data_IF_747543294278
#
_entry.id   IF_747543294278
#
_cell.length_a   1.000
_cell.length_b   1.000
_cell.length_c   1.000
_cell.angle_alpha   90.00
_cell.angle_beta   90.00
_cell.angle_gamma   90.00
#
_symmetry.space_group_name_H-M   'P 1'
#
loop_
_entity.id
_entity.type
_entity.pdbx_description
1 polymer ?
#
# COMPACT_ATOMS: atom_id res chain seq x y z
N UNK A 1 8.46 2.83 -13.76
CA UNK A 1 9.85 2.89 -13.07
C UNK A 1 9.43 3.02 -11.89
N UNK A 2 9.38 1.79 -10.70
CA UNK A 2 8.27 2.13 -9.46
C UNK A 2 9.24 2.25 -8.38
N UNK A 3 9.61 2.94 -7.70
CA UNK A 3 10.29 3.27 -6.46
C UNK A 3 10.33 1.95 -5.35
N UNK A 4 11.43 1.34 -4.98
CA UNK A 4 11.21 0.09 -4.72
C UNK A 4 10.79 0.56 -2.85
N UNK A 5 9.61 0.63 -2.66
CA UNK A 5 9.39 0.60 -0.91
C UNK A 5 9.57 -0.17 0.01
N UNK A 6 10.52 -1.25 -0.90
CA UNK A 6 11.10 -2.26 0.06
C UNK A 6 12.73 -1.62 0.79
N UNK A 7 13.11 -0.97 -0.05
CA UNK A 7 14.49 -0.51 -0.08
C UNK A 7 14.29 0.39 1.48
N UNK A 8 13.06 1.54 0.79
CA UNK A 8 13.08 2.40 1.90
C UNK A 8 12.51 1.85 3.49
N UNK A 9 11.73 1.03 3.88
CA UNK A 9 11.04 0.05 4.63
C UNK A 9 12.91 -0.52 5.38
N UNK A 10 13.69 -0.86 4.65
CA UNK A 10 14.83 -1.62 4.78
C UNK A 10 15.94 -0.91 5.49
N UNK A 11 15.96 0.28 4.90
CA UNK A 11 16.97 1.62 5.64
C UNK A 11 16.29 2.13 6.71
N UNK A 12 15.02 2.62 7.05
CA UNK A 12 14.24 2.91 8.38
C UNK A 12 14.20 2.25 9.76
N UNK A 13 14.36 0.94 9.26
CA UNK A 13 13.91 0.41 10.58
C UNK A 13 15.14 0.34 11.50
N UNK A 14 16.18 0.26 11.45
CA UNK A 14 17.40 0.17 12.08
C UNK A 14 17.32 2.13 12.66
N UNK A 15 16.66 3.25 12.28
CA UNK A 15 17.10 3.98 12.66
C UNK A 15 16.01 4.57 13.70
N UNK A 16 14.94 3.92 13.10
CA UNK A 16 13.69 4.48 14.29
C UNK A 16 13.72 3.75 15.57
N UNK A 17 14.70 2.53 15.47
CA UNK A 17 14.60 1.54 17.00
C UNK A 17 15.53 2.40 17.77
N UNK A 18 16.87 3.01 17.05
CA UNK A 18 17.75 3.57 17.52
C UNK A 18 17.19 5.09 18.47
N UNK A 19 16.46 5.73 17.62
CA UNK A 19 15.66 6.91 18.33
C UNK A 19 14.86 6.96 19.38
N UNK A 20 14.12 5.75 19.26
CA UNK A 20 13.10 5.48 20.16
C UNK A 20 13.80 4.87 21.67
N UNK A 21 15.05 4.12 21.62
CA UNK A 21 16.03 4.37 22.72
C UNK A 21 16.66 5.05 23.02
N UNK A 22 16.34 6.24 22.58
CA UNK A 22 17.32 7.28 23.30
C UNK A 22 16.53 8.59 23.97
N UNK A 23 15.29 8.64 24.75
CA UNK A 23 14.16 9.03 24.35
C UNK A 23 13.21 8.75 25.80
N UNK A 24 13.46 7.81 26.73
CA UNK A 24 12.99 7.38 27.91
C UNK A 24 13.84 7.59 28.85
N UNK A 25 13.96 8.75 28.77
CA UNK A 25 14.53 9.43 30.59
C UNK A 25 12.82 9.96 30.57
N UNK A 26 12.23 8.69 31.91
CA UNK A 26 11.23 8.72 32.27
C UNK A 26 11.12 10.22 33.31
N UNK A 27 10.08 11.28 33.30
CA UNK A 27 9.82 12.42 33.89
C UNK A 27 9.83 12.23 35.61
N UNK A 28 10.43 10.77 36.27
CA UNK A 28 10.25 11.06 37.49
C UNK A 28 11.63 11.07 38.17
N UNK A 29 12.42 11.90 37.62
CA UNK A 29 13.79 12.65 37.88
C UNK A 29 14.00 13.80 37.89
N UNK A 30 12.99 14.33 37.86
CA UNK A 30 12.31 16.32 37.60
C UNK A 30 12.25 16.56 38.75
N UNK A 31 12.02 16.05 40.06
CA UNK A 31 11.69 16.47 41.66
C UNK A 31 13.12 17.02 42.01
N UNK A 32 13.80 17.77 42.46
CA UNK A 32 14.97 18.59 43.09
C UNK A 32 14.87 17.74 44.36
N UNK A 33 15.95 17.06 44.27
CA UNK A 33 16.40 16.24 45.52
C UNK A 33 16.54 17.62 46.25
N UNK A 34 16.14 17.90 47.56
CA UNK A 34 15.91 18.80 48.56
C UNK A 34 17.92 19.39 48.59
N UNK A 35 17.19 20.59 47.32
CA UNK A 35 18.27 20.89 47.55
C UNK A 35 18.54 22.41 49.14
N UNK A 36 19.73 21.85 49.67
CA UNK A 36 20.13 22.20 51.11
C UNK A 36 20.30 23.61 50.73
N UNK A 37 20.65 24.41 49.64
CA UNK A 37 20.82 25.68 49.67
C UNK A 37 20.42 26.31 48.11
N UNK A 38 20.51 27.43 48.56
CA UNK A 38 20.13 28.14 47.25
C UNK A 38 20.74 28.20 45.67
N UNK A 39 22.03 28.31 46.21
CA UNK A 39 23.11 28.12 44.98
C UNK A 39 23.04 26.61 43.94
N UNK A 40 22.80 25.54 44.84
CA UNK A 40 22.46 24.28 44.54
C UNK A 40 21.31 24.29 43.95
N UNK A 41 20.03 24.99 44.11
CA UNK A 41 19.00 25.16 43.09
C UNK A 41 18.86 26.00 42.16
N UNK A 42 19.65 26.91 42.23
CA UNK A 42 20.16 27.99 41.10
C UNK A 42 20.75 27.32 39.78
N UNK A 43 21.97 26.27 40.19
CA UNK A 43 22.67 25.49 39.62
C UNK A 43 21.70 24.13 38.98
N UNK A 44 20.66 23.81 39.43
CA UNK A 44 20.06 22.39 38.69
C UNK A 44 19.08 23.43 38.07
N UNK A 45 18.10 24.45 38.45
CA UNK A 45 17.41 24.88 37.66
C UNK A 45 18.18 25.45 36.12
N UNK A 46 19.72 25.70 35.84
CA UNK A 46 20.09 26.02 34.83
C UNK A 46 20.31 25.09 34.19
N UNK A 47 20.91 23.57 34.89
CA UNK A 47 20.79 23.02 33.86
C UNK A 47 19.61 22.05 33.28
N UNK A 48 18.48 21.98 34.26
CA UNK A 48 17.06 21.40 33.96
C UNK A 48 17.16 22.84 32.63
N UNK A 49 16.97 23.86 32.84
CA UNK A 49 16.68 24.62 31.67
C UNK A 49 17.47 24.34 30.37
N UNK A 50 19.12 24.39 30.46
CA UNK A 50 19.60 23.98 29.29
C UNK A 50 19.19 22.29 28.10
N UNK A 51 18.99 21.57 29.59
CA UNK A 51 18.41 20.43 28.76
C UNK A 51 17.10 20.31 28.22
N UNK A 52 16.28 21.00 28.78
CA UNK A 52 14.86 21.01 27.97
C UNK A 52 15.02 22.12 26.93
N UNK A 53 15.90 23.07 26.75
CA UNK A 53 15.59 23.43 25.66
C UNK A 53 16.58 22.84 24.41
N UNK A 54 17.70 21.60 24.72
CA UNK A 54 18.47 20.83 24.31
C UNK A 54 17.40 20.00 23.34
N UNK A 55 16.00 19.11 24.11
CA UNK A 55 15.05 18.28 24.02
C UNK A 55 14.63 18.91 23.03
N UNK A 56 13.71 20.24 23.74
CA UNK A 56 12.91 21.00 22.58
C UNK A 56 13.22 21.44 21.41
N UNK A 57 14.76 21.89 21.36
CA UNK A 57 15.04 21.84 19.81
C UNK A 57 15.36 20.82 19.25
N UNK A 58 15.91 19.40 19.42
CA UNK A 58 16.13 17.86 19.15
C UNK A 58 13.88 17.80 18.38
N UNK A 59 13.11 17.99 19.16
CA UNK A 59 11.63 17.89 18.86
C UNK A 59 11.36 18.38 17.38
N UNK A 60 11.59 19.72 18.60
CA UNK A 60 11.38 20.78 16.82
C UNK A 60 12.28 20.27 15.63
N UNK A 61 13.61 19.69 15.51
CA UNK A 61 14.12 19.89 14.05
C UNK A 61 13.27 18.00 13.60
N UNK A 62 12.85 17.46 14.64
CA UNK A 62 11.98 16.42 14.10
C UNK A 62 11.15 16.23 13.31
N UNK A 63 10.30 17.48 13.93
CA UNK A 63 8.95 17.99 13.75
C UNK A 63 9.18 18.52 12.09
N UNK A 64 10.14 19.98 11.78
CA UNK A 64 10.56 19.66 10.95
C UNK A 64 11.07 18.93 10.03
N UNK A 65 11.89 18.57 10.05
CA UNK A 65 12.17 17.40 9.12
C UNK A 65 11.15 16.27 8.38
N UNK A 66 9.88 16.13 9.68
CA UNK A 66 8.87 15.10 8.83
C UNK A 66 8.32 15.93 7.95
N UNK A 67 7.82 17.08 8.56
CA UNK A 67 6.98 18.29 7.95
C UNK A 67 7.75 18.20 6.39
N UNK A 68 8.94 18.88 6.33
CA UNK A 68 9.46 18.97 5.38
C UNK A 68 9.38 17.64 4.09
N UNK A 69 9.66 16.61 4.74
CA UNK A 69 9.14 15.24 4.06
C UNK A 69 8.44 14.90 3.30
N UNK A 70 6.88 15.09 4.36
CA UNK A 70 6.08 15.17 3.48
C UNK A 70 5.38 15.80 2.71
N UNK A 71 6.28 17.19 2.95
CA UNK A 71 6.02 17.90 1.53
C UNK A 71 6.77 17.95 0.30
N UNK A 72 8.08 17.30 0.36
CA UNK A 72 8.45 16.85 -0.66
C UNK A 72 8.30 16.08 -1.34
N UNK A 73 7.80 14.75 -0.85
CA UNK A 73 6.73 13.66 -1.46
C UNK A 73 5.23 14.13 -1.95
N UNK A 74 4.54 14.81 -1.15
CA UNK A 74 3.37 15.67 -2.23
C UNK A 74 3.43 16.38 -3.68
N UNK A 75 5.21 16.84 -3.41
CA UNK A 75 5.06 18.16 -4.54
C UNK A 75 5.67 16.91 -5.69
N UNK A 76 6.17 16.14 -5.50
CA UNK A 76 7.19 14.89 -6.00
C UNK A 76 5.69 14.11 -6.97
N UNK A 77 4.60 14.35 -6.48
CA UNK A 77 3.53 13.14 -6.36
C UNK A 77 2.65 14.17 -7.38
N UNK A 78 2.40 15.25 -7.36
CA UNK A 78 1.99 16.06 -8.08
C UNK A 78 2.44 16.27 -9.24
N UNK A 79 3.61 16.28 -9.06
CA UNK A 79 4.28 16.29 -10.73
C UNK A 79 4.74 14.78 -11.29
N UNK A 80 4.36 13.57 -11.05
CA UNK A 80 4.19 12.61 -11.55
C UNK A 80 2.98 12.37 -12.25
N UNK A 81 2.17 13.11 -11.25
CA UNK A 81 0.54 13.05 -11.82
C UNK A 81 0.34 13.97 -12.74
N UNK A 82 1.08 14.90 -13.21
CA UNK A 82 1.00 15.96 -13.92
C UNK A 82 1.62 15.31 -15.26
N UNK A 83 2.61 14.99 -15.08
CA UNK A 83 3.75 14.09 -16.08
C UNK A 83 2.77 13.27 -16.99
N UNK A 84 2.18 12.27 -16.24
CA UNK A 84 1.25 11.09 -16.44
C UNK A 84 0.22 11.62 -17.32
N UNK A 85 -0.88 12.55 -16.70
CA UNK A 85 -1.46 12.84 -17.59
C UNK A 85 -1.50 13.78 -18.67
N UNK A 86 -0.21 14.60 -18.80
CA UNK A 86 0.58 15.27 -20.15
C UNK A 86 1.01 14.38 -21.17
N UNK A 87 1.35 12.91 -20.54
CA UNK A 87 1.44 12.19 -21.37
C UNK A 87 0.81 11.47 -22.19
N UNK A 88 -0.23 10.96 -21.31
CA UNK A 88 -1.81 10.42 -21.86
C UNK A 88 -2.63 11.75 -23.58
N UNK A 89 -2.43 12.61 -23.12
CA UNK A 89 -2.67 13.53 -23.93
C UNK A 89 -1.92 14.07 -25.33
N UNK A 90 -0.71 13.77 -25.35
CA UNK A 90 -0.44 13.77 -26.12
C UNK A 90 -0.23 12.46 -27.14
N UNK A 91 -0.64 11.32 -26.81
CA UNK A 91 -1.55 9.94 -27.15
C UNK A 91 -2.30 10.02 -27.61
N UNK A 92 -3.13 11.16 -27.27
CA UNK A 92 -4.60 11.36 -27.57
C UNK A 92 -4.49 12.36 -28.94
N UNK A 93 -3.13 13.06 -29.53
CA UNK A 93 -3.09 13.98 -30.91
C UNK A 93 -2.35 13.12 -31.69
N UNK A 94 -1.96 11.77 -31.66
CA UNK A 94 -1.53 10.70 -32.72
C UNK A 94 -2.83 10.71 -33.81
N UNK A 95 -2.40 10.92 -35.22
CA UNK A 95 -3.45 10.93 -35.83
C UNK A 95 -4.31 9.55 -36.02
N UNK A 96 -5.43 9.43 -35.72
CA UNK A 96 -6.48 8.62 -36.23
C UNK A 96 -6.21 8.31 -37.59
N UNK A 97 -5.30 6.80 -37.56
CA UNK A 97 -5.70 6.04 -38.98
C UNK A 97 -6.76 5.72 -39.30
N UNK A 98 -7.64 6.60 -39.73
CA UNK A 98 -9.02 5.83 -40.23
C UNK A 98 -8.79 4.85 -41.52
N UNK A 99 -9.31 3.98 -41.05
CA UNK A 99 -9.62 2.81 -41.85
C UNK A 99 -10.58 3.24 -42.87
N UNK A 100 -10.45 3.48 -43.64
CA UNK A 100 -11.56 3.89 -44.79
C UNK A 100 -11.00 2.77 -46.12
N UNK A 101 -11.68 1.56 -46.36
CA UNK A 101 -12.54 1.24 -46.95
C UNK A 101 -12.25 1.33 -48.30
N UNK A 102 -12.74 -0.07 -49.17
CA UNK A 102 -12.69 -0.26 -50.44
C UNK A 102 -12.72 0.81 -51.80
N UNK A 103 -11.78 0.73 -52.69
CA UNK A 103 -11.98 1.29 -53.76
C UNK A 103 -10.60 0.14 -55.08
N UNK A 104 -11.72 -0.88 -55.23
CA UNK A 104 -11.79 -1.67 -56.80
C UNK A 104 -11.05 -0.42 -57.79
N UNK A 105 -10.63 -0.98 -58.74
CA UNK A 105 -10.49 -0.46 -60.62
C UNK A 105 -8.93 -0.19 -60.72
N UNK A 106 -8.52 -1.52 -61.16
CA UNK A 106 -7.87 -1.84 -62.96
C UNK A 106 -6.69 -0.91 -63.44
N UNK A 107 -6.27 -1.87 -63.78
CA UNK A 107 -4.89 -2.60 -65.23
C UNK A 107 -4.63 -0.61 -65.05
N UNK A 108 -2.83 -0.91 -65.76
CA UNK A 108 -1.96 -1.94 -66.44
C UNK A 108 -0.35 -0.82 -66.62
N UNK A 109 1.03 -2.02 -66.64
CA UNK A 109 2.33 -1.69 -66.55
C UNK A 109 3.21 -1.11 -67.00
N UNK A 110 4.15 -0.21 -66.36
CA UNK A 110 5.04 0.62 -66.90
C UNK A 110 6.70 0.02 -66.33
N UNK A 111 7.36 -0.18 -67.32
CA UNK A 111 9.14 -0.20 -66.51
C UNK A 111 10.10 0.78 -66.48
N UNK A 112 10.45 1.49 -65.74
CA UNK A 112 11.84 1.49 -65.87
C UNK A 112 12.50 1.80 -64.61
N UNK A 113 13.71 1.40 -64.11
CA UNK A 113 15.02 2.22 -63.45
C UNK A 113 14.66 3.84 -62.48
N UNK A 114 14.90 3.54 -61.00
CA UNK A 114 15.81 4.61 -60.54
C UNK A 114 16.20 3.83 -59.24
N UNK A 115 17.63 3.57 -59.03
CA UNK A 115 18.20 3.42 -58.22
C UNK A 115 18.40 4.50 -56.69
N UNK A 116 18.13 4.70 -55.83
CA UNK A 116 18.26 5.34 -54.95
C UNK A 116 18.17 4.67 -53.87
N UNK A 117 19.23 4.27 -52.49
CA UNK A 117 19.55 3.63 -51.22
C UNK A 117 18.31 4.19 -50.28
N UNK A 118 17.69 2.64 -49.50
CA UNK A 118 17.40 2.75 -48.20
C UNK A 118 17.34 1.95 -47.42
N UNK A 119 18.08 1.79 -46.33
CA UNK A 119 18.33 0.94 -45.59
C UNK A 119 16.99 -0.07 -45.15
N UNK A 120 17.77 -1.16 -45.44
CA UNK A 120 16.43 -2.44 -45.06
C UNK A 120 17.17 -2.59 -43.43
N UNK A 121 16.37 -2.02 -42.62
CA UNK A 121 16.79 -2.90 -41.40
C UNK A 121 15.78 -3.87 -41.15
N UNK A 122 15.86 -5.03 -40.88
CA UNK A 122 15.01 -6.63 -40.58
C UNK A 122 13.80 -5.98 -39.53
N UNK A 123 12.57 -6.53 -39.89
CA UNK A 123 12.07 -6.51 -38.81
C UNK A 123 12.42 -7.88 -37.99
N UNK A 124 12.99 -7.75 -37.15
CA UNK A 124 13.21 -8.87 -36.09
C UNK A 124 11.74 -8.67 -34.93
N UNK A 125 11.02 -9.76 -35.16
CA UNK A 125 10.52 -9.77 -34.38
C UNK A 125 11.00 -10.29 -32.97
N UNK A 126 10.43 -9.28 -32.49
CA UNK A 126 11.50 -9.28 -30.94
C UNK A 126 10.70 -10.06 -29.91
N UNK A 127 10.39 -11.10 -30.37
CA UNK A 127 10.30 -12.65 -29.62
C UNK A 127 11.04 -12.15 -27.93
N UNK A 128 10.11 -11.23 -27.04
CA UNK A 128 10.53 -11.42 -25.84
C UNK A 128 10.46 -12.96 -25.27
N UNK A 129 11.66 -12.90 -25.14
CA UNK A 129 11.81 -14.26 -24.57
C UNK A 129 11.85 -14.49 -23.22
N UNK A 130 10.86 -15.46 -23.04
CA UNK A 130 10.43 -16.00 -22.20
C UNK A 130 11.71 -16.55 -21.01
N UNK A 131 12.57 -15.68 -20.56
CA UNK A 131 13.23 -16.37 -19.35
C UNK A 131 12.73 -16.90 -18.40
N UNK A 132 13.42 -17.98 -17.88
CA UNK A 132 12.76 -18.85 -16.93
C UNK A 132 12.23 -17.96 -15.61
N UNK A 133 11.39 -18.09 -15.42
CA UNK A 133 10.70 -17.58 -14.33
C UNK A 133 10.80 -17.96 -12.42
N UNK A 134 12.03 -17.79 -12.36
CA UNK A 134 12.29 -18.67 -10.98
C UNK A 134 12.56 -17.51 -10.06
N UNK A 135 13.03 -16.39 -10.33
CA UNK A 135 13.52 -15.31 -9.38
C UNK A 135 12.67 -14.08 -9.21
N UNK A 136 11.22 -13.91 -9.63
CA UNK A 136 10.46 -12.69 -9.43
C UNK A 136 10.30 -12.13 -8.67
N UNK A 137 10.35 -10.76 -8.26
CA UNK A 137 11.07 -10.09 -6.63
C UNK A 137 9.45 -10.30 -6.19
N UNK A 138 9.15 -10.30 -5.00
CA UNK A 138 8.20 -10.24 -3.99
C UNK A 138 7.06 -9.32 -4.72
N UNK A 139 7.46 -8.26 -4.72
CA UNK A 139 7.18 -6.75 -5.79
C UNK A 139 6.22 -7.26 -6.76
N UNK A 140 6.86 -7.61 -7.79
CA UNK A 140 6.60 -8.67 -8.77
C UNK A 140 5.65 -9.38 -9.26
N UNK A 141 5.56 -10.10 -8.45
CA UNK A 141 4.57 -11.31 -7.99
C UNK A 141 3.39 -10.49 -7.76
N UNK A 142 3.58 -9.61 -6.65
CA UNK A 142 2.47 -8.64 -5.99
C UNK A 142 1.80 -8.46 -7.11
N UNK A 143 2.48 -7.02 -8.40
CA UNK A 143 2.29 -6.74 -9.59
C UNK A 143 1.45 -7.97 -10.64
N UNK A 144 1.73 -9.23 -11.00
CA UNK A 144 0.97 -9.91 -11.48
C UNK A 144 0.35 -10.87 -11.06
N UNK A 145 0.02 -11.08 -9.96
CA UNK A 145 -1.37 -11.45 -9.69
C UNK A 145 -2.54 -9.86 -9.46
N UNK A 146 -2.46 -8.92 -9.13
CA UNK A 146 -3.10 -7.69 -8.96
C UNK A 146 -3.82 -7.33 -10.44
N UNK A 147 -2.54 -7.34 -11.34
CA UNK A 147 -2.75 -7.13 -12.54
C UNK A 147 -3.79 -8.06 -13.22
N UNK A 148 -4.00 -9.37 -12.23
CA UNK A 148 -5.04 -10.25 -13.14
C UNK A 148 -6.69 -10.01 -12.72
N UNK A 149 -6.68 -9.39 -11.44
CA UNK A 149 -7.58 -9.06 -10.88
C UNK A 149 -8.17 -7.42 -11.55
N UNK A 150 -7.51 -7.18 -12.05
CA UNK A 150 -7.91 -6.04 -12.78
C UNK A 150 -8.44 -6.10 -14.20
N UNK A 151 -7.64 -7.29 -14.83
CA UNK A 151 -8.22 -7.62 -15.85
C UNK A 151 -9.53 -8.26 -15.64
N UNK A 152 -9.68 -8.99 -14.84
CA UNK A 152 -11.03 -9.82 -14.27
C UNK A 152 -11.85 -8.64 -13.96
N UNK A 153 -11.65 -7.41 -13.46
CA UNK A 153 -12.74 -6.35 -12.70
C UNK A 153 -12.68 -5.56 -14.37
N UNK A 154 -11.82 -5.42 -15.39
CA UNK A 154 -12.28 -4.58 -16.52
C UNK A 154 -13.25 -5.63 -17.35
N UNK A 155 -12.73 -6.71 -17.41
CA UNK A 155 -14.06 -7.53 -18.41
C UNK A 155 -15.15 -7.53 -17.88
N UNK A 156 -15.41 -7.72 -16.22
CA UNK A 156 -17.00 -7.52 -15.82
C UNK A 156 -17.24 -7.01 -16.13
N UNK A 157 -16.79 -5.58 -15.94
CA UNK A 157 -17.75 -3.95 -16.18
C UNK A 157 -18.30 -3.48 -17.69
N UNK A 158 -16.99 -3.86 -18.65
CA UNK A 158 -17.32 -3.79 -19.82
C UNK A 158 -18.63 -5.36 -20.09
N UNK A 159 -18.95 -6.54 -19.48
CA UNK A 159 -19.88 -7.33 -19.68
C UNK A 159 -20.87 -6.65 -18.87
N UNK A 160 -20.89 -6.07 -18.10
CA UNK A 160 -21.56 -5.42 -17.08
C UNK A 160 -21.92 -6.26 -16.05
N UNK A 161 -21.53 -7.33 -15.49
CA UNK A 161 -21.14 -8.30 -14.42
C UNK A 161 -21.27 -7.89 -13.24
N UNK A 162 -21.87 -8.38 -12.26
CA UNK A 162 -21.39 -7.77 -10.91
C UNK A 162 -20.04 -8.37 -10.54
N UNK A 163 -19.22 -8.00 -10.24
CA UNK A 163 -17.87 -8.19 -9.35
C UNK A 163 -17.32 -7.49 -8.29
N UNK A 164 -16.99 -8.39 -7.45
CA UNK A 164 -16.80 -7.90 -5.92
C UNK A 164 -15.48 -7.60 -5.97
N UNK A 165 -14.74 -6.71 -6.14
CA UNK A 165 -13.18 -6.35 -6.18
C UNK A 165 -12.62 -6.77 -4.52
N UNK A 166 -13.08 -6.18 -3.38
CA UNK A 166 -12.49 -6.21 -2.38
C UNK A 166 -12.29 -7.83 -2.15
N UNK A 167 -13.70 -8.68 -2.04
CA UNK A 167 -12.89 -10.23 -2.32
C UNK A 167 -12.16 -10.86 -3.22
N UNK A 168 -12.11 -10.39 -4.38
CA UNK A 168 -11.01 -10.43 -5.36
C UNK A 168 -9.37 -10.58 -4.80
N UNK A 169 -8.98 -9.21 -4.38
CA UNK A 169 -7.94 -8.52 -4.48
C UNK A 169 -7.57 -9.42 -2.91
N UNK A 170 -8.32 -9.63 -2.12
CA UNK A 170 -8.09 -10.13 -0.47
C UNK A 170 -7.93 -11.82 -1.08
N UNK A 171 -8.58 -12.70 -1.71
CA UNK A 171 -8.45 -14.03 -1.97
C UNK A 171 -7.15 -14.56 -3.41
N UNK A 172 -6.66 -13.61 -3.72
CA UNK A 172 -5.48 -13.60 -4.16
C UNK A 172 -4.03 -13.39 -3.57
N UNK A 173 -4.38 -11.91 -2.79
CA UNK A 173 -3.34 -11.69 -1.66
C UNK A 173 -2.75 -12.85 -0.71
N UNK A 174 -4.17 -13.60 0.04
CA UNK A 174 -4.49 -14.82 0.39
C UNK A 174 -3.41 -16.40 -0.50
N UNK A 175 -3.72 -15.81 -1.76
CA UNK A 175 -2.96 -17.50 -2.17
C UNK A 175 -1.54 -17.17 -2.66
N UNK A 176 -1.04 -15.76 -2.13
CA UNK A 176 0.43 -15.56 -2.70
C UNK A 176 0.98 -16.46 -1.28
N UNK A 177 0.64 -16.30 -0.45
CA UNK A 177 1.07 -17.37 0.87
C UNK A 177 2.05 -15.89 1.63
N UNK A 178 2.23 -15.02 1.46
CA UNK A 178 3.28 -14.02 1.48
C UNK A 178 3.08 -13.26 3.04
N UNK A 179 2.83 -13.80 3.87
CA UNK A 179 2.57 -13.36 5.19
C UNK A 179 3.79 -13.85 6.28
N UNK A 180 4.89 -13.38 6.04
CA UNK A 180 6.09 -13.47 7.25
C UNK A 180 5.42 -12.29 8.50
N UNK A 181 4.47 -12.70 9.04
CA UNK A 181 4.56 -11.80 10.75
C UNK A 181 3.31 -12.32 11.56
N UNK A 182 3.69 -13.44 12.32
CA UNK A 182 3.46 -13.56 13.66
C UNK A 182 3.31 -12.17 14.74
N UNK A 183 3.92 -11.33 13.88
CA UNK A 183 2.97 -9.91 15.07
C UNK A 183 1.89 -9.39 15.16
N UNK A 184 1.97 -8.71 16.37
CA UNK A 184 0.74 -7.68 16.65
C UNK A 184 0.85 -6.32 15.55
N UNK A 185 1.21 -6.13 14.80
CA UNK A 185 1.60 -5.40 13.11
C UNK A 185 -0.34 -5.63 12.61
N UNK A 186 -0.50 -4.40 12.41
CA UNK A 186 -1.87 -4.40 11.15
C UNK A 186 -1.28 -5.23 9.69
N UNK A 187 -1.54 -6.45 9.24
CA UNK A 187 -1.14 -6.95 8.18
C UNK A 187 -2.35 -6.62 7.36
N UNK A 188 -1.36 -6.88 5.85
CA UNK A 188 -2.34 -6.44 4.58
C UNK A 188 -4.06 -7.42 4.27
N UNK A 189 -4.08 -8.41 5.32
CA UNK A 189 -5.27 -9.47 5.33
C UNK A 189 -5.50 -8.30 6.13
N UNK A 190 -5.31 -7.84 7.26
CA UNK A 190 -6.53 -7.00 7.92
C UNK A 190 -6.81 -6.35 7.51
N UNK A 191 -6.27 -5.46 6.28
CA UNK A 191 -6.75 -4.24 5.32
C UNK A 191 -7.78 -4.40 4.41
N UNK A 192 -7.57 -5.47 4.07
CA UNK A 192 -8.14 -6.67 2.81
C UNK A 192 -9.73 -6.30 3.61
N UNK A 193 -9.70 -7.49 4.70
CA UNK A 193 -10.66 -7.75 5.85
C UNK A 193 -11.71 -6.50 5.75
N UNK A 194 -10.97 -5.22 6.32
CA UNK A 194 -12.01 -3.91 6.67
C UNK A 194 -12.46 -3.31 5.16
N UNK A 195 -11.46 -3.74 4.34
CA UNK A 195 -12.20 -2.90 3.33
C UNK A 195 -13.47 -3.46 2.78
N UNK A 196 -12.99 -5.29 2.88
CA UNK A 196 -14.33 -5.66 2.63
C UNK A 196 -15.55 -5.83 2.98
N UNK A 197 -15.50 -5.65 4.81
CA UNK A 197 -16.25 -5.48 5.72
C UNK A 197 -16.85 -3.71 5.32
N UNK A 198 -16.46 -2.69 4.61
CA UNK A 198 -17.25 -1.59 4.29
C UNK A 198 -17.80 -1.44 3.18
N UNK A 199 -17.13 -2.35 2.18
CA UNK A 199 -17.67 -2.54 0.97
C UNK A 199 -19.27 -3.45 0.92
N UNK A 200 -19.08 -4.22 2.05
CA UNK A 200 -20.37 -4.98 2.54
C UNK A 200 -21.00 -5.86 1.26
N UNK A 201 -19.85 -6.05 0.39
CA UNK A 201 -20.13 -7.30 -0.76
C UNK A 201 -19.93 -8.40 -0.27
N UNK A 202 -20.46 -9.51 0.68
CA UNK A 202 -20.77 -10.58 1.44
C UNK A 202 -21.87 -10.31 2.55
N UNK A 203 -22.42 -8.80 2.65
CA UNK A 203 -23.73 -8.54 3.45
C UNK A 203 -24.96 -9.27 2.27
N UNK A 204 -25.67 -10.35 2.90
CA UNK A 204 -26.77 -10.97 2.43
C UNK A 204 -28.01 -9.91 2.82
N UNK A 205 -28.35 -9.16 3.02
CA UNK A 205 -29.28 -8.33 3.59
C UNK A 205 -28.58 -6.62 3.03
N UNK A 206 -29.93 -6.10 1.88
CA UNK A 206 -29.71 -5.05 1.04
C UNK A 206 -30.34 -4.08 1.85
N UNK A 207 -29.94 -4.02 3.41
CA UNK A 207 -30.71 -2.44 4.16
C UNK A 207 -30.41 -1.39 3.34
N UNK A 208 -31.21 -0.21 2.84
CA UNK A 208 -31.12 1.03 2.44
C UNK A 208 -30.79 1.47 3.82
N UNK A 209 -29.48 1.86 3.65
CA UNK A 209 -29.14 2.55 4.46
C UNK A 209 -28.27 3.41 4.21
N UNK A 210 -28.27 4.88 4.39
CA UNK A 210 -27.19 5.36 4.10
C UNK A 210 -25.86 5.34 3.91
N UNK A 211 -24.97 5.91 2.87
CA UNK A 211 -23.99 5.31 2.85
C UNK A 211 -22.75 5.85 3.69
N UNK A 212 -23.05 6.96 4.55
CA UNK A 212 -22.36 6.89 6.07
C UNK A 212 -22.44 5.59 7.45
N UNK A 213 -23.78 4.70 7.11
CA UNK A 213 -23.77 4.25 7.71
C UNK A 213 -23.71 2.73 7.81
N UNK A 214 -23.65 2.61 6.05
CA UNK A 214 -23.16 0.99 5.54
C UNK A 214 -21.58 1.21 5.95
N UNK A 215 -20.62 2.40 5.97
CA UNK A 215 -19.48 2.59 6.52
C UNK A 215 -19.25 2.16 7.89
N UNK A 216 -20.11 3.01 8.69
CA UNK A 216 -20.09 2.99 10.23
C UNK A 216 -20.04 1.09 10.50
N UNK A 217 -21.43 0.77 9.63
CA UNK A 217 -21.83 -0.61 9.97
C UNK A 217 -20.41 -1.35 9.51
N UNK A 218 -19.99 -1.29 8.48
CA UNK A 218 -18.94 -2.15 7.90
C UNK A 218 -17.40 -2.10 8.73
N UNK A 219 -17.37 -0.85 9.67
CA UNK A 219 -16.24 -1.00 10.36
C UNK A 219 -16.36 -1.27 11.71
N UNK A 220 -17.78 -1.32 12.36
CA UNK A 220 -18.61 -2.11 13.35
C UNK A 220 -18.11 -3.38 13.36
N UNK A 221 -18.58 -4.08 12.22
CA UNK A 221 -18.54 -5.12 12.27
C UNK A 221 -17.04 -5.97 11.94
N UNK A 222 -15.94 -5.36 11.46
CA UNK A 222 -14.35 -5.61 11.52
C UNK A 222 -14.02 -5.33 12.45
N UNK A 223 -14.81 -4.60 13.81
CA UNK A 223 -13.86 -4.43 14.88
C UNK A 223 -14.50 -5.48 15.75
N UNK A 224 -15.47 -5.85 15.71
CA UNK A 224 -16.52 -7.45 16.55
C UNK A 224 -15.84 -8.41 15.89
N UNK A 225 -15.49 -8.54 14.41
CA UNK A 225 -14.90 -10.01 14.12
C UNK A 225 -13.20 -10.11 14.89
N UNK A 226 -12.65 -9.20 14.66
CA UNK A 226 -11.27 -8.69 15.15
C UNK A 226 -11.27 -9.01 16.96
N UNK A 227 -11.80 -8.53 17.30
CA UNK A 227 -12.70 -9.26 18.42
C UNK A 227 -12.72 -10.64 19.46
N UNK A 228 -13.80 -11.10 18.43
CA UNK A 228 -13.96 -12.72 18.42
C UNK A 228 -13.23 -13.27 18.47
N UNK A 229 -12.50 -13.02 17.25
CA UNK A 229 -10.82 -13.87 16.85
C UNK A 229 -10.14 -13.97 18.10
N UNK A 230 -10.15 -12.69 18.87
CA UNK A 230 -8.73 -12.30 19.84
C UNK A 230 -9.62 -13.49 20.85
N UNK A 231 -10.68 -13.36 21.50
CA UNK A 231 -11.38 -13.80 22.52
C UNK A 231 -10.95 -15.80 22.17
N UNK A 232 -11.35 -16.16 20.83
CA UNK A 232 -11.31 -17.44 20.63
C UNK A 232 -9.96 -17.90 20.14
N UNK A 233 -8.84 -17.29 20.08
CA UNK A 233 -7.24 -17.55 20.35
C UNK A 233 -7.28 -17.27 21.71
N UNK A 234 -7.37 -16.38 22.91
CA UNK A 234 -7.49 -16.31 23.78
C UNK A 234 -7.94 -17.74 24.95
N UNK A 235 -8.92 -18.30 24.41
CA UNK A 235 -9.50 -19.51 24.70
C UNK A 235 -8.56 -20.94 24.28
N UNK A 236 -8.62 -20.68 22.84
CA UNK A 236 -7.24 -21.56 23.01
C UNK A 236 -6.62 -21.97 23.13
N UNK A 237 -5.54 -20.69 23.72
CA UNK A 237 -4.42 -20.90 23.72
C UNK A 237 -4.32 -21.26 25.76
N UNK A 238 -5.20 -21.36 26.12
CA UNK A 238 -5.57 -21.55 27.61
C UNK A 238 -6.86 -21.98 28.00
N UNK A 239 -6.97 -23.44 27.21
CA UNK A 239 -8.37 -24.20 27.59
C UNK A 239 -8.55 -24.57 28.91
N UNK A 240 -7.38 -25.48 30.03
CA UNK A 240 -7.65 -25.37 31.45
C UNK A 240 -7.92 -24.23 31.69
N UNK A 241 -7.73 -23.19 31.36
CA UNK A 241 -8.53 -21.88 32.10
C UNK A 241 -9.90 -21.19 31.67
N UNK A 242 -9.72 -22.10 31.04
CA UNK A 242 -11.19 -21.38 29.69
C UNK A 242 -12.43 -22.40 30.38
N UNK A 243 -12.05 -23.65 31.26
CA UNK A 243 -12.94 -24.32 32.04
C UNK A 243 -14.32 -24.96 31.18
N UNK A 244 -14.32 -24.48 29.84
CA UNK A 244 -15.71 -24.88 28.72
C UNK A 244 -15.87 -26.25 29.35
N UNK A 245 -16.35 -26.80 29.74
CA UNK A 245 -17.26 -28.33 30.43
C UNK A 245 -17.40 -28.59 28.54
N UNK A 246 -17.22 -29.49 27.94
CA UNK A 246 -17.85 -29.95 26.77
C UNK A 246 -17.06 -30.02 25.33
N UNK A 247 -17.03 -30.53 24.17
CA UNK A 247 -16.67 -30.86 23.23
C UNK A 247 -16.73 -29.33 22.47
N UNK A 248 -15.34 -28.56 22.42
CA UNK A 248 -15.56 -27.00 21.12
C UNK A 248 -15.98 -27.97 19.74
N UNK A 249 -17.43 -28.24 19.83
CA UNK A 249 -17.55 -28.67 18.54
C UNK A 249 -18.62 -27.50 17.75
N UNK A 250 -18.81 -26.83 16.88
CA UNK A 250 -19.90 -26.03 16.34
C UNK A 250 -19.57 -25.06 16.51
N UNK A 251 -18.51 -24.32 15.53
CA UNK A 251 -18.04 -22.71 14.99
C UNK A 251 -17.37 -23.00 14.20
N UNK A 252 -17.68 -23.78 12.90
CA UNK A 252 -17.34 -23.69 11.80
C UNK A 252 -18.50 -22.41 10.26
#
# INVERSE_FOLDING_TARGET
MFLDLSSVASVFLPYFLSVHFFLKTTFEDVFPAEATSVEEYLQQVHEMVMVSAIQEAQKDNLRSFNDYMMQVLEDDWQKEKRDFLQSLSRLSTLPRTSSGALSTVVSRPGQMVSSVSTPQVSIGRSSMEIVPLANKSVLEKKASVYADVLRDLNNARVRGLPFKPAAAFKHTYESLGLEASGGKSVSMQKIWHLIQSLMGEDSVIQQKVSRKMSLVNGARRHLEWGHEKYIMEMIQSHPAQAALGGVVGNLE
#
